data_IF_531193526432
#
_entry.id   IF_531193526432
#
_cell.length_a   1.000
_cell.length_b   1.000
_cell.length_c   1.000
_cell.angle_alpha   90.00
_cell.angle_beta   90.00
_cell.angle_gamma   90.00
#
_symmetry.space_group_name_H-M   'P 1'
#
loop_
_entity.id
_entity.type
_entity.pdbx_description
1 polymer ?
#
# COMPACT_ATOMS: atom_id res chain seq x y z
N UNK A 1 -7.04 3.15 15.87
CA UNK A 1 -7.34 1.46 15.27
C UNK A 1 -7.40 1.74 13.36
N UNK A 2 -7.35 0.98 12.95
CA UNK A 2 -7.39 1.02 11.65
C UNK A 2 -8.74 0.74 11.59
N UNK A 3 -9.30 1.28 10.11
CA UNK A 3 -10.96 1.36 10.10
C UNK A 3 -10.73 0.35 8.77
N UNK A 4 -11.33 -0.46 7.84
CA UNK A 4 -12.12 -1.03 6.97
C UNK A 4 -13.16 -0.51 6.17
N UNK A 5 -12.97 -0.26 5.12
CA UNK A 5 -14.76 0.67 4.37
C UNK A 5 -15.03 -0.24 3.87
N UNK A 6 -14.51 -1.60 3.33
CA UNK A 6 -15.18 -2.89 2.91
C UNK A 6 -14.27 -2.89 1.67
N UNK A 7 -14.68 -4.15 1.00
CA UNK A 7 -13.98 -4.73 0.34
C UNK A 7 -14.26 -4.20 -1.30
N UNK A 8 -13.43 -4.10 -2.90
CA UNK A 8 -14.46 -4.12 -4.13
C UNK A 8 -14.61 -5.30 -4.39
N UNK A 9 -16.11 -5.50 -4.14
CA UNK A 9 -16.58 -6.87 -4.61
C UNK A 9 -17.03 -6.79 -6.25
N UNK A 10 -17.24 -5.43 -6.89
CA UNK A 10 -17.60 -5.59 -8.64
C UNK A 10 -16.64 -6.14 -9.19
N UNK A 11 -16.81 -6.91 -10.20
CA UNK A 11 -15.99 -7.29 -11.14
C UNK A 11 -15.40 -6.08 -12.42
N UNK A 12 -16.58 -5.10 -12.42
CA UNK A 12 -16.40 -4.72 -13.35
C UNK A 12 -15.70 -3.02 -12.35
N UNK A 13 -15.30 -3.03 -11.23
CA UNK A 13 -14.82 -1.89 -10.42
C UNK A 13 -12.87 -2.43 -10.74
N UNK A 14 -13.06 -4.15 -10.50
CA UNK A 14 -11.40 -4.39 -10.16
C UNK A 14 -11.46 -4.25 -11.62
N UNK A 15 -11.78 -4.48 -12.37
CA UNK A 15 -11.46 -3.83 -14.36
C UNK A 15 -11.45 -2.76 -14.24
N UNK A 16 -11.65 -1.78 -13.75
CA UNK A 16 -10.98 -0.11 -13.79
C UNK A 16 -9.92 0.06 -12.77
N UNK A 17 -9.94 -0.28 -12.09
CA UNK A 17 -8.62 -0.60 -11.02
C UNK A 17 -7.53 -1.14 -11.98
N UNK A 18 -7.66 -2.15 -12.28
CA UNK A 18 -6.55 -3.08 -13.37
C UNK A 18 -6.63 -1.78 -14.54
N UNK A 19 -7.05 -1.38 -15.39
CA UNK A 19 -7.07 -0.20 -16.30
C UNK A 19 -6.21 1.16 -15.50
N UNK A 20 -6.63 1.60 -14.85
CA UNK A 20 -6.02 2.58 -14.19
C UNK A 20 -4.73 2.58 -13.40
N UNK A 21 -3.83 1.44 -13.12
CA UNK A 21 -2.42 0.62 -13.00
C UNK A 21 -2.04 0.22 -14.21
N UNK A 22 -2.56 0.16 -15.32
CA UNK A 22 -2.26 -0.29 -16.84
C UNK A 22 -1.89 -1.29 -17.13
N UNK A 23 -2.45 -2.43 -15.75
CA UNK A 23 -1.94 -3.92 -15.92
C UNK A 23 -3.61 -4.42 -16.69
N UNK A 24 -3.24 -5.95 -17.19
CA UNK A 24 -3.71 -6.78 -17.92
C UNK A 24 -4.99 -7.38 -16.29
N UNK A 25 -6.57 -7.28 -16.71
CA UNK A 25 -7.25 -8.00 -15.64
C UNK A 25 -6.94 -9.20 -14.63
N UNK A 26 -6.08 -10.22 -15.53
CA UNK A 26 -6.08 -11.25 -14.61
C UNK A 26 -4.77 -11.42 -13.89
N UNK A 27 -4.03 -9.98 -13.28
CA UNK A 27 -2.81 -9.64 -12.60
C UNK A 27 -3.66 -8.94 -11.70
N UNK A 28 -4.99 -8.64 -11.08
CA UNK A 28 -5.40 -8.40 -9.95
C UNK A 28 -6.79 -9.31 -9.66
N UNK A 29 -7.50 -10.39 -10.79
CA UNK A 29 -8.11 -11.09 -10.61
C UNK A 29 -8.11 -12.02 -9.64
N UNK A 30 -8.68 -13.28 -9.32
CA UNK A 30 -8.92 -14.28 -8.78
C UNK A 30 -7.80 -14.34 -7.39
N UNK A 31 -7.63 -13.10 -7.24
CA UNK A 31 -6.72 -13.00 -5.51
C UNK A 31 -7.28 -13.62 -4.53
N UNK A 32 -6.43 -14.43 -4.02
CA UNK A 32 -6.36 -15.02 -2.28
C UNK A 32 -6.91 -13.69 -1.40
N UNK A 33 -6.49 -12.40 -1.71
CA UNK A 33 -6.85 -11.53 -0.79
C UNK A 33 -7.78 -10.23 -1.67
N UNK A 34 -8.40 -9.75 -0.44
CA UNK A 34 -9.68 -8.43 -1.35
C UNK A 34 -8.97 -7.31 -1.99
N UNK A 35 -9.23 -7.01 -2.84
CA UNK A 35 -8.83 -5.61 -2.75
C UNK A 35 -10.13 -4.20 -1.76
N UNK A 36 -9.26 -4.11 -1.05
CA UNK A 36 -10.00 -3.12 0.02
C UNK A 36 -9.29 -1.47 0.74
N UNK A 37 -10.45 -1.06 1.09
CA UNK A 37 -10.07 0.47 1.35
C UNK A 37 -9.63 0.79 3.06
N UNK A 38 -8.65 0.47 3.24
CA UNK A 38 -7.83 0.58 4.68
C UNK A 38 -7.68 1.91 5.05
N UNK A 39 -7.67 2.69 6.34
CA UNK A 39 -7.49 3.59 6.75
C UNK A 39 -7.28 3.44 8.44
N UNK A 40 -5.61 4.30 8.42
CA UNK A 40 -5.19 4.46 9.82
C UNK A 40 -4.95 6.15 10.16
N UNK A 41 -6.07 6.44 9.84
CA UNK A 41 -6.18 8.21 9.28
C UNK A 41 -6.38 8.57 7.86
N UNK A 42 -5.80 8.17 6.74
CA UNK A 42 -5.83 8.90 5.58
C UNK A 42 -6.50 7.29 4.98
N UNK A 43 -7.43 6.88 4.30
CA UNK A 43 -8.27 6.05 3.50
C UNK A 43 -7.05 5.51 2.26
N UNK A 44 -6.60 4.74 2.28
CA UNK A 44 -5.68 3.85 1.03
C UNK A 44 -6.67 2.73 0.22
N UNK A 45 -7.01 2.66 -1.30
CA UNK A 45 -7.16 1.36 -1.67
C UNK A 45 -5.92 0.54 -1.78
N UNK A 46 -5.85 -0.41 -1.02
CA UNK A 46 -5.33 -1.83 -0.78
C UNK A 46 -5.55 -2.94 -1.63
N UNK A 47 -4.31 -2.76 -2.77
CA UNK A 47 -4.42 -3.86 -3.83
C UNK A 47 -3.45 -4.65 -4.01
N UNK A 48 -3.54 -6.08 -3.89
CA UNK A 48 -2.98 -7.31 -3.87
C UNK A 48 -2.24 -7.42 -5.31
N UNK A 49 -1.31 -7.90 -5.94
CA UNK A 49 -0.70 -8.08 -6.73
C UNK A 49 -0.49 -9.79 -6.82
N UNK A 50 -0.24 -10.45 -8.07
CA UNK A 50 0.01 -11.83 -7.69
C UNK A 50 1.57 -12.07 -7.92
N UNK A 51 2.61 -10.96 -8.55
CA UNK A 51 3.73 -11.28 -8.80
C UNK A 51 4.18 -9.76 -8.57
N UNK A 52 5.89 -10.30 -8.47
CA UNK A 52 6.79 -8.91 -8.47
C UNK A 52 7.04 -8.21 -9.99
N UNK A 53 6.61 -8.59 -10.93
CA UNK A 53 6.43 -8.56 -12.35
C UNK A 53 5.66 -7.58 -12.12
N UNK A 54 4.49 -8.07 -12.07
CA UNK A 54 3.00 -7.04 -12.08
C UNK A 54 3.05 -5.78 -11.57
N UNK A 55 3.95 -5.27 -9.94
CA UNK A 55 3.88 -4.64 -9.64
C UNK A 55 4.72 -3.49 -10.13
N UNK A 56 5.76 -3.94 -10.50
CA UNK A 56 7.01 -3.27 -11.85
C UNK A 56 6.21 -3.38 -13.11
N UNK A 57 5.50 -3.39 -13.71
CA UNK A 57 4.95 -3.49 -14.91
C UNK A 57 3.87 -2.04 -14.74
N UNK A 58 3.32 -1.38 -13.80
CA UNK A 58 2.19 -0.95 -13.12
C UNK A 58 2.79 0.37 -13.97
N UNK A 59 1.52 0.89 -15.11
CA UNK A 59 1.86 2.01 -15.93
C UNK A 59 0.59 2.87 -15.43
N UNK A 60 1.32 3.94 -14.70
CA UNK A 60 -0.17 4.55 -14.43
C UNK A 60 -0.77 5.34 -14.69
N UNK A 61 -2.16 5.36 -14.80
CA UNK A 61 -3.24 6.02 -16.08
C UNK A 61 -3.90 7.01 -14.50
N UNK A 62 -3.27 8.75 -14.11
CA UNK A 62 -3.56 9.11 -13.35
C UNK A 62 -4.94 9.56 -12.97
N UNK A 63 -5.84 10.12 -13.97
CA UNK A 63 -7.28 10.48 -14.54
C UNK A 63 -7.81 8.86 -13.70
N UNK A 64 -7.43 8.15 -14.50
CA UNK A 64 -8.54 7.52 -14.03
C UNK A 64 -8.05 6.58 -12.44
N UNK A 65 -6.92 6.88 -12.13
CA UNK A 65 -6.58 6.75 -10.62
C UNK A 65 -7.43 7.61 -9.82
N UNK A 66 -7.69 8.89 -9.99
CA UNK A 66 -8.10 9.89 -9.68
C UNK A 66 -9.58 9.65 -9.48
N UNK A 67 -10.53 8.83 -10.43
CA UNK A 67 -11.79 8.62 -10.67
C UNK A 67 -12.06 7.15 -9.59
N UNK A 68 -11.22 6.70 -9.97
CA UNK A 68 -11.04 5.36 -8.67
C UNK A 68 -10.92 5.81 -7.44
N UNK A 69 -10.48 6.50 -6.77
CA UNK A 69 -9.99 7.11 -5.41
C UNK A 69 -11.44 7.71 -4.94
N UNK A 70 -11.88 8.50 -6.78
CA UNK A 70 -12.98 9.57 -6.00
C UNK A 70 -13.99 8.57 -5.72
N UNK A 71 -14.65 7.71 -6.26
CA UNK A 71 -15.28 6.53 -6.55
C UNK A 71 -15.30 5.79 -4.92
N UNK A 72 -14.21 5.41 -4.45
CA UNK A 72 -14.38 4.51 -2.70
C UNK A 72 -13.54 5.25 -1.96
N UNK A 73 -13.58 6.36 -1.93
CA UNK A 73 -13.22 7.56 -0.60
C UNK A 73 -11.96 7.50 -0.50
N UNK A 74 -10.93 7.25 -1.05
CA UNK A 74 -9.74 6.60 -0.70
C UNK A 74 -8.82 7.84 -1.01
N UNK A 75 -7.28 8.16 -0.43
CA UNK A 75 -6.43 8.75 -1.06
C UNK A 75 -5.08 8.87 -2.33
N UNK A 76 -5.57 7.29 -2.39
CA UNK A 76 -4.59 6.85 -2.62
C UNK A 76 -4.79 5.66 -3.39
N UNK A 77 -3.57 4.96 -4.21
CA UNK A 77 -4.03 3.53 -4.61
C UNK A 77 -2.17 2.63 -4.03
N UNK A 78 -2.41 1.51 -3.09
CA UNK A 78 -1.28 1.47 -2.59
C UNK A 78 -1.22 -0.37 -3.13
N UNK A 79 -0.27 -0.64 -4.04
CA UNK A 79 -0.39 -1.68 -5.06
C UNK A 79 0.69 -2.25 -4.21
N UNK A 80 0.66 -3.91 -4.24
CA UNK A 80 1.54 -4.75 -3.47
C UNK A 80 1.44 -6.41 -3.79
N UNK A 81 2.61 -6.60 -3.55
CA UNK A 81 2.95 -8.18 -3.37
C UNK A 81 3.57 -8.72 -2.41
N UNK A 82 3.42 -10.01 -2.05
CA UNK A 82 4.87 -10.88 -0.96
C UNK A 82 5.95 -11.48 -1.71
N UNK A 83 6.02 -10.95 -2.71
CA UNK A 83 7.34 -11.46 -3.78
C UNK A 83 8.60 -9.98 -3.39
N UNK A 84 9.15 -10.18 -3.20
CA UNK A 84 10.25 -9.20 -2.70
C UNK A 84 11.45 -9.09 -3.23
N UNK A 85 12.00 -7.98 -3.54
CA UNK A 85 13.57 -7.60 -3.65
C UNK A 85 14.22 -7.85 -2.83
N UNK A 86 14.39 -6.91 -1.23
CA UNK A 86 15.01 -7.95 -0.24
C UNK A 86 14.33 -9.30 0.62
N UNK A 87 15.13 -9.77 0.51
CA UNK A 87 14.86 -11.55 1.44
C UNK A 87 14.49 -10.46 3.04
N UNK A 88 14.66 -9.96 3.60
CA UNK A 88 14.21 -9.41 4.73
C UNK A 88 13.07 -8.77 4.82
N UNK A 89 12.26 -8.35 3.59
CA UNK A 89 10.99 -7.43 3.12
C UNK A 89 10.17 -8.25 3.69
N UNK A 90 9.00 -7.88 4.01
CA UNK A 90 7.54 -8.89 4.14
C UNK A 90 6.52 -8.55 2.59
N UNK A 91 6.79 -7.53 2.59
CA UNK A 91 6.00 -6.83 0.79
C UNK A 91 6.87 -5.86 0.26
N UNK A 92 6.30 -5.85 -1.02
CA UNK A 92 7.18 -4.75 -2.24
C UNK A 92 5.82 -4.32 -2.44
N UNK A 93 5.43 -2.67 -2.95
CA UNK A 93 4.56 -1.88 -2.67
C UNK A 93 5.25 -0.56 -3.48
N UNK A 94 3.83 -0.62 -4.22
CA UNK A 94 3.71 1.23 -4.87
C UNK A 94 2.94 2.16 -4.20
N UNK A 95 3.32 3.05 -4.28
CA UNK A 95 1.81 3.73 -3.69
C UNK A 95 1.61 5.30 -4.81
N UNK A 96 0.67 5.38 -5.10
CA UNK A 96 0.25 5.95 -6.06
C UNK A 96 -0.76 7.32 -5.70
N UNK A 97 -0.70 8.57 -5.15
CA UNK A 97 -1.79 9.78 -5.40
C UNK A 97 -2.27 10.64 -6.14
N UNK A 98 -2.27 10.70 -7.49
CA UNK A 98 -2.44 11.81 -8.58
C UNK A 98 -3.40 12.75 -7.80
N UNK A 99 -4.26 12.19 -6.79
CA UNK A 99 -5.58 13.38 -6.42
C UNK A 99 -4.75 14.38 -5.38
N UNK A 100 -4.11 14.48 -5.08
CA UNK A 100 -2.94 15.17 -4.79
C UNK A 100 -1.62 15.77 -4.55
N UNK A 101 -1.75 15.50 -6.18
CA UNK A 101 -0.63 15.80 -7.58
C UNK A 101 0.67 15.36 -7.30
N UNK A 102 0.79 13.88 -6.20
CA UNK A 102 1.53 12.99 -6.03
C UNK A 102 1.65 11.75 -7.05
N UNK A 103 1.96 11.85 -8.32
CA UNK A 103 2.37 10.44 -9.29
C UNK A 103 2.62 9.20 -8.87
N UNK A 104 3.95 8.84 -7.67
CA UNK A 104 4.08 8.52 -7.13
C UNK A 104 5.31 8.38 -6.34
N UNK A 105 4.64 8.01 -4.24
CA UNK A 105 5.44 8.30 -3.57
C UNK A 105 6.50 7.71 -3.46
N UNK A 106 8.13 7.40 -3.01
CA UNK A 106 8.86 6.40 -2.62
C UNK A 106 9.18 5.96 -1.39
N UNK A 107 8.40 6.53 -0.20
CA UNK A 107 8.16 6.13 1.09
C UNK A 107 7.23 6.75 1.74
N UNK A 108 5.70 5.99 2.10
CA UNK A 108 4.23 6.20 2.22
C UNK A 108 3.97 5.75 3.76
N UNK A 109 4.65 6.19 4.85
CA UNK A 109 4.31 5.69 5.95
C UNK A 109 2.93 6.07 6.12
N UNK A 110 2.02 6.57 6.02
CA UNK A 110 0.12 6.60 6.38
C UNK A 110 -0.13 5.19 5.72
N UNK A 111 0.39 5.03 4.27
CA UNK A 111 -0.27 4.03 3.59
C UNK A 111 0.42 2.93 3.81
N UNK A 112 1.88 2.79 4.41
CA UNK A 112 2.33 1.48 5.33
C UNK A 112 1.62 0.81 6.06
N UNK A 113 0.91 2.01 6.73
CA UNK A 113 0.15 1.64 8.44
C UNK A 113 -0.91 1.04 7.84
N UNK A 114 -1.40 1.44 7.19
CA UNK A 114 -2.54 0.74 6.26
C UNK A 114 -2.86 -0.60 5.75
N UNK A 115 -1.33 -0.70 5.22
CA UNK A 115 -1.26 -2.32 4.42
C UNK A 115 -0.77 -3.10 6.08
N UNK A 116 -0.13 -2.69 6.79
CA UNK A 116 0.20 -3.19 7.51
C UNK A 116 -1.18 -4.02 8.52
N UNK A 117 -2.17 -3.42 8.85
CA UNK A 117 -3.23 -3.64 9.33
C UNK A 117 -4.36 -4.60 8.27
N UNK A 118 -4.10 -4.13 6.71
CA UNK A 118 -4.75 -4.95 5.92
C UNK A 118 -4.26 -6.36 6.25
N UNK A 119 -2.27 -6.41 6.25
CA UNK A 119 -2.35 -8.04 6.06
C UNK A 119 -2.54 -9.13 6.89
N UNK A 120 -2.16 -7.89 8.87
CA UNK A 120 -2.87 -9.25 9.62
C UNK A 120 -4.07 -9.46 9.37
N UNK A 121 -4.91 -8.17 8.85
CA UNK A 121 -6.75 -8.04 9.22
C UNK A 121 -6.84 -9.72 7.82
N UNK A 122 -6.20 -9.73 6.94
CA UNK A 122 -6.48 -10.81 5.88
C UNK A 122 -5.73 -12.35 6.11
N UNK A 123 -4.89 -12.38 6.61
CA UNK A 123 -4.33 -13.27 6.58
C UNK A 123 -3.11 -13.85 5.93
N UNK A 124 -2.50 -12.55 5.48
CA UNK A 124 -1.13 -12.16 4.64
C UNK A 124 -0.53 -12.58 5.12
N UNK A 125 -0.01 -12.62 6.65
CA UNK A 125 1.25 -12.87 7.22
C UNK A 125 0.94 -13.58 7.96
N UNK A 126 2.02 -14.31 9.31
CA UNK A 126 1.74 -15.10 10.12
C UNK A 126 0.86 -14.30 11.66
N UNK A 127 -0.36 -14.41 12.46
CA UNK A 127 -0.44 -13.04 12.94
C UNK A 127 -0.11 -13.63 14.80
N UNK A 128 0.66 -12.66 15.06
CA UNK A 128 1.34 -13.00 16.46
C UNK A 128 0.04 -11.78 17.43
N UNK A 129 0.69 -11.71 18.53
CA UNK A 129 0.20 -10.54 19.05
C UNK A 129 0.85 -9.34 19.29
N UNK A 130 1.87 -9.25 18.78
CA UNK A 130 3.29 -8.07 17.63
C UNK A 130 3.25 -9.10 16.65
N UNK A 131 2.90 -8.45 15.31
CA UNK A 131 3.23 -8.60 14.33
C UNK A 131 3.87 -7.50 13.13
N UNK A 132 5.19 -8.14 13.43
CA UNK A 132 6.20 -7.06 12.65
C UNK A 132 6.34 -7.42 10.69
N UNK A 133 6.47 -6.29 10.38
CA UNK A 133 6.17 -5.96 8.69
C UNK A 133 7.50 -5.24 8.34
N UNK A 134 7.73 -5.36 7.26
CA UNK A 134 8.78 -5.00 6.35
C UNK A 134 8.23 -4.30 5.15
N UNK A 135 8.27 -3.29 4.93
CA UNK A 135 7.05 -2.86 3.54
C UNK A 135 8.25 -2.45 2.79
N UNK A 136 8.98 -2.72 1.41
CA UNK A 136 9.67 -2.42 0.69
C UNK A 136 9.52 -1.30 -0.59
N UNK A 137 9.84 0.12 -0.78
CA UNK A 137 8.96 0.60 -1.52
C UNK A 137 9.80 1.57 -2.13
N UNK A 138 9.78 2.03 -3.65
CA UNK A 138 10.10 3.04 -4.36
C UNK A 138 11.42 2.64 -5.17
N UNK A 139 11.34 1.17 -5.37
CA UNK A 139 12.46 0.84 -6.26
C UNK A 139 12.26 1.05 -7.95
N UNK A 140 11.50 1.03 -7.71
CA UNK A 140 10.84 1.63 -9.63
C UNK A 140 11.45 3.05 -9.78
N UNK A 141 11.22 3.90 -8.75
CA UNK A 141 11.41 5.36 -8.81
C UNK A 141 13.05 5.33 -8.31
N UNK A 142 14.10 4.88 -8.25
CA UNK A 142 15.12 4.63 -7.63
C UNK A 142 15.76 5.25 -6.42
N UNK A 143 14.69 5.31 -5.29
CA UNK A 143 14.39 5.68 -4.40
C UNK A 143 14.12 4.74 -3.31
N UNK A 144 14.58 3.49 -3.18
CA UNK A 144 14.57 2.58 -2.43
C UNK A 144 14.44 2.62 -0.33
N UNK A 145 13.31 2.39 -0.24
CA UNK A 145 13.31 2.72 1.21
C UNK A 145 12.16 1.35 1.87
N UNK A 146 12.79 1.46 3.08
CA UNK A 146 12.32 0.02 4.11
C UNK A 146 11.34 1.06 5.20
N UNK A 147 10.41 0.77 5.46
CA UNK A 147 9.39 0.73 6.60
C UNK A 147 9.09 -0.02 7.59
N UNK A 148 9.15 0.13 8.35
CA UNK A 148 8.47 -0.81 9.60
C UNK A 148 7.09 -0.82 10.48
N UNK A 149 6.59 -1.71 10.21
CA UNK A 149 5.49 -1.34 10.66
C UNK A 149 5.22 -2.62 11.54
N UNK A 150 4.38 -2.46 12.39
CA UNK A 150 3.87 -2.97 13.98
C UNK A 150 2.73 -3.10 14.58
N UNK A 151 2.08 -3.96 14.49
CA UNK A 151 0.72 -4.56 14.52
C UNK A 151 0.09 -5.11 15.59
N UNK A 152 -0.06 -4.68 16.56
CA UNK A 152 -0.23 -4.63 18.14
C UNK A 152 -1.81 -5.50 18.11
N UNK A 153 -2.05 -6.46 17.95
CA UNK A 153 -3.03 -7.67 18.45
C UNK A 153 -3.77 -7.55 19.59
N UNK A 154 -4.88 -7.78 19.95
CA UNK A 154 -5.22 -8.55 21.53
C UNK A 154 -6.76 -9.59 20.83
N UNK A 155 -6.58 -10.86 21.35
CA UNK A 155 -7.77 -11.38 20.78
C UNK A 155 -8.23 -11.63 19.26
N UNK A 156 -7.07 -11.28 18.60
CA UNK A 156 -7.41 -11.27 16.63
C UNK A 156 -8.04 -9.86 16.32
N UNK A 157 -7.82 -8.82 17.34
CA UNK A 157 -8.59 -7.51 17.05
C UNK A 157 -6.87 -6.43 17.34
N UNK A 158 -7.31 -5.95 16.18
CA UNK A 158 -5.81 -5.01 15.80
C UNK A 158 -6.48 -3.72 16.50
N UNK A 159 -5.29 -3.34 17.36
CA UNK A 159 -5.30 -2.63 18.38
C UNK A 159 -4.19 -1.12 18.21
N UNK A 160 -3.34 -1.29 17.90
CA UNK A 160 -2.70 -0.19 17.41
C UNK A 160 -2.10 -0.61 16.37
N UNK A 161 -1.45 0.36 15.13
CA UNK A 161 -0.58 0.68 14.59
C UNK A 161 0.44 1.52 14.56
N UNK A 162 1.62 0.90 14.41
CA UNK A 162 2.98 1.94 14.85
C UNK A 162 3.46 1.86 13.30
N UNK A 163 4.19 2.28 12.76
CA UNK A 163 5.21 2.90 11.48
C UNK A 163 6.46 4.19 11.93
N UNK A 164 7.08 3.37 11.26
CA UNK A 164 8.77 3.51 11.45
C UNK A 164 9.90 3.35 10.54
N UNK A 165 11.20 3.76 10.48
CA UNK A 165 11.77 3.95 9.04
C UNK A 165 13.17 4.28 9.94
N UNK A 166 14.65 4.10 9.18
CA UNK A 166 15.63 4.65 9.66
C UNK A 166 15.68 5.94 8.73
N UNK A 167 16.08 6.94 8.90
CA UNK A 167 16.87 8.52 8.61
C UNK A 167 17.66 8.42 8.40
N UNK A 168 18.65 9.08 7.09
CA UNK A 168 19.55 10.16 6.89
C UNK A 168 19.86 11.19 6.76
N UNK A 169 20.61 12.00 7.75
CA UNK A 169 20.48 13.80 7.21
C UNK A 169 21.37 13.94 6.06
N UNK A 170 20.67 14.37 4.98
CA UNK A 170 21.30 15.21 3.98
C UNK A 170 21.63 16.46 3.39
N UNK A 171 20.97 16.88 4.36
CA UNK A 171 21.12 18.74 4.27
C UNK A 171 20.47 19.28 5.63
N UNK A 172 21.60 20.09 6.24
CA UNK A 172 20.96 21.00 7.50
C UNK A 172 21.47 22.63 6.68
N UNK A 173 20.65 23.25 7.27
CA UNK A 173 20.36 25.23 7.03
C UNK A 173 19.85 25.50 7.35
N UNK A 174 20.11 27.15 7.59
CA UNK A 174 19.23 28.11 8.45
C UNK A 174 18.96 29.01 7.31
N UNK A 175 17.55 29.72 7.38
CA UNK A 175 16.76 30.09 6.89
C UNK A 175 16.53 31.15 7.61
N UNK A 176 17.18 32.71 6.91
CA UNK A 176 16.55 33.93 7.96
C UNK A 176 15.86 35.06 7.17
N UNK A 177 15.56 35.81 7.57
CA UNK A 177 14.69 37.05 6.74
C UNK A 177 15.09 38.50 6.96
#
# INVERSE_FOLDING_TARGET
KPEFLGPVDAIEDVYKIAGALGLPKYAITDMKWPIEVVSTGLPVLIVPLRTLTAVRSIQLNAPAIVDVCSQFGANGVMAFTTVTVEPSATVHARMFAPSIGILEDPATGSASGALGAYLVQNGVVDVAPTTEIVVEQGYEIERPSQIFVRVESDDDIIQTVKVGGQCVMVVEGTLTF
#
